data_IF_913906072796
#
_entry.id   IF_913906072796
#
_cell.length_a   1.000
_cell.length_b   1.000
_cell.length_c   1.000
_cell.angle_alpha   90.00
_cell.angle_beta   90.00
_cell.angle_gamma   90.00
#
_symmetry.space_group_name_H-M   'P 1'
#
loop_
_entity.id
_entity.type
_entity.pdbx_description
1 polymer ?
#
# COMPACT_ATOMS: atom_id res chain seq x y z
N UNK A 1 17.45 9.39 -2.35
CA UNK A 1 16.71 9.24 -1.19
C UNK A 1 15.12 9.37 -2.02
N UNK A 2 15.01 8.23 -1.05
CA UNK A 2 13.05 7.64 -1.74
C UNK A 2 11.88 8.67 -0.95
N UNK A 3 12.23 10.08 -1.47
CA UNK A 3 11.12 10.42 -0.49
C UNK A 3 10.15 11.84 -2.09
N UNK A 4 9.09 11.49 -1.48
CA UNK A 4 7.98 11.95 -2.47
C UNK A 4 7.38 13.23 -1.73
N UNK A 5 7.48 14.67 -2.83
CA UNK A 5 6.77 15.67 -2.49
C UNK A 5 5.13 15.86 -2.97
N UNK A 6 4.19 15.96 -2.45
CA UNK A 6 3.64 16.60 -2.76
C UNK A 6 2.45 17.81 -2.87
N UNK A 7 2.90 18.70 -3.71
CA UNK A 7 2.74 19.71 -4.03
C UNK A 7 0.75 20.32 -4.34
N UNK A 8 0.19 19.40 -5.05
CA UNK A 8 -1.62 19.59 -4.85
C UNK A 8 -2.15 18.30 -3.95
N UNK A 9 -2.94 18.85 -2.98
CA UNK A 9 -3.29 17.87 -2.00
C UNK A 9 -4.65 17.44 -2.31
N UNK A 10 -5.15 18.09 -3.66
CA UNK A 10 -6.10 17.66 -4.43
C UNK A 10 -6.02 15.90 -4.96
N UNK A 11 -4.80 16.51 -5.58
CA UNK A 11 -4.16 14.85 -6.60
C UNK A 11 -3.94 13.77 -5.75
N UNK A 12 -2.77 13.16 -6.21
CA UNK A 12 -2.42 12.04 -5.86
C UNK A 12 -1.41 12.44 -4.83
N UNK A 13 -1.83 11.34 -3.67
CA UNK A 13 -1.51 11.58 -2.59
C UNK A 13 0.18 10.69 -2.75
N UNK A 14 1.09 10.63 -1.53
CA UNK A 14 1.87 9.90 -1.36
C UNK A 14 2.20 8.13 -1.89
N UNK A 15 0.93 7.48 -0.71
CA UNK A 15 1.24 6.23 -1.71
C UNK A 15 0.97 5.90 -3.14
N UNK A 16 0.10 6.53 -3.68
CA UNK A 16 -0.19 6.31 -5.19
C UNK A 16 1.21 7.16 -6.08
N UNK A 17 1.73 7.86 -5.76
CA UNK A 17 3.03 8.27 -6.32
C UNK A 17 4.35 7.63 -5.99
N UNK A 18 4.60 6.73 -4.86
CA UNK A 18 5.08 5.39 -4.32
C UNK A 18 4.78 4.24 -5.56
N UNK A 19 3.25 4.04 -5.84
CA UNK A 19 3.03 3.03 -6.03
C UNK A 19 3.58 3.22 -8.13
N UNK A 20 3.23 4.03 -8.45
CA UNK A 20 3.33 4.57 -9.48
C UNK A 20 4.46 4.68 -10.31
N UNK A 21 5.67 5.10 -9.14
CA UNK A 21 7.11 5.16 -9.66
C UNK A 21 7.44 3.65 -9.60
N UNK A 22 7.46 3.13 -8.50
CA UNK A 22 8.06 1.47 -8.53
C UNK A 22 7.03 1.03 -9.34
N UNK A 23 6.19 0.73 -9.64
CA UNK A 23 5.51 0.09 -10.87
C UNK A 23 5.89 0.57 -12.40
N UNK A 24 6.89 1.54 -12.54
CA UNK A 24 7.52 2.07 -13.52
C UNK A 24 9.19 1.62 -13.13
N UNK A 25 9.61 0.90 -12.57
CA UNK A 25 10.75 0.68 -12.09
C UNK A 25 11.45 1.61 -11.66
N UNK A 26 11.04 2.45 -11.71
CA UNK A 26 11.96 4.06 -10.34
C UNK A 26 12.11 3.21 -8.95
N UNK A 27 13.62 2.59 -9.20
CA UNK A 27 13.74 2.69 -7.53
C UNK A 27 14.54 3.09 -6.70
N UNK A 28 14.25 4.15 -5.58
CA UNK A 28 15.03 4.69 -4.78
C UNK A 28 16.31 3.88 -4.72
N UNK A 29 17.90 4.43 -4.94
CA UNK A 29 19.15 4.09 -4.78
C UNK A 29 19.08 3.89 -3.35
N UNK A 30 18.70 5.26 -2.57
CA UNK A 30 18.60 5.19 -0.73
C UNK A 30 17.39 4.74 -0.07
N UNK A 31 17.74 4.22 1.34
CA UNK A 31 16.39 4.50 2.06
C UNK A 31 16.39 5.84 2.60
N UNK A 32 15.99 6.14 3.93
CA UNK A 32 16.07 6.73 5.35
C UNK A 32 16.82 6.73 6.06
N UNK A 33 17.96 7.32 6.54
CA UNK A 33 18.73 6.45 7.67
C UNK A 33 17.83 6.72 9.11
N UNK A 34 16.89 6.76 9.25
CA UNK A 34 16.11 6.18 10.48
C UNK A 34 15.74 4.72 10.18
N UNK A 35 15.92 4.17 9.16
CA UNK A 35 15.77 2.32 9.14
C UNK A 35 17.08 1.52 9.75
N UNK A 36 18.28 2.45 9.43
CA UNK A 36 19.82 2.02 10.56
C UNK A 36 19.54 1.81 12.16
N UNK A 37 18.61 2.78 12.49
CA UNK A 37 18.45 2.54 13.79
C UNK A 37 17.12 1.50 14.24
N UNK A 38 16.36 0.64 13.66
CA UNK A 38 15.42 0.41 13.36
C UNK A 38 16.11 -1.52 14.01
N UNK A 39 15.25 -2.13 14.80
CA UNK A 39 15.34 -3.48 15.34
C UNK A 39 15.04 -4.50 13.62
N UNK A 40 15.68 -5.06 12.85
CA UNK A 40 15.15 -5.75 11.49
C UNK A 40 14.74 -7.00 11.64
N UNK A 41 14.58 -7.74 12.56
CA UNK A 41 13.67 -8.88 13.22
C UNK A 41 12.34 -7.80 13.49
N UNK A 42 12.39 -7.40 14.64
CA UNK A 42 11.05 -6.59 14.44
C UNK A 42 10.23 -5.85 13.35
N UNK A 43 10.85 -5.04 12.54
CA UNK A 43 10.93 -4.68 11.62
C UNK A 43 9.83 -5.75 10.32
N UNK A 44 10.30 -6.87 9.67
CA UNK A 44 10.18 -8.10 9.49
C UNK A 44 8.72 -8.73 10.45
N UNK A 45 8.67 -8.62 10.91
CA UNK A 45 7.27 -9.06 12.01
C UNK A 45 6.24 -8.36 11.70
N UNK A 46 6.87 -6.96 11.89
CA UNK A 46 5.48 -6.06 11.29
C UNK A 46 5.29 -6.04 9.86
N UNK A 47 6.31 -6.19 9.05
CA UNK A 47 5.44 -6.38 7.76
C UNK A 47 5.11 -7.33 7.67
N UNK A 48 5.33 -8.66 8.39
CA UNK A 48 4.84 -9.64 7.76
C UNK A 48 2.97 -10.00 8.47
N UNK A 49 2.94 -9.42 9.69
CA UNK A 49 1.82 -9.04 10.10
C UNK A 49 0.69 -8.24 9.38
N UNK A 50 0.85 -7.51 9.06
CA UNK A 50 0.37 -6.64 7.61
C UNK A 50 0.27 -7.20 6.67
N UNK A 51 1.15 -7.91 5.80
CA UNK A 51 0.56 -8.97 4.92
C UNK A 51 -0.60 -10.08 5.45
N UNK A 52 -0.29 -10.47 6.47
CA UNK A 52 -1.36 -11.14 6.85
C UNK A 52 -2.63 -10.78 6.96
N UNK A 53 -3.01 -9.41 7.17
CA UNK A 53 -3.98 -8.68 7.79
C UNK A 53 -4.81 -8.08 6.64
N UNK A 54 -4.05 -7.97 5.56
CA UNK A 54 -4.29 -7.55 4.31
C UNK A 54 -5.17 -8.81 3.64
N UNK A 55 -4.27 -10.19 3.84
CA UNK A 55 -5.28 -11.81 3.63
C UNK A 55 -6.40 -12.09 3.95
N UNK A 56 -6.37 -11.80 5.26
CA UNK A 56 -7.34 -11.72 6.33
C UNK A 56 -8.79 -10.96 5.46
N UNK A 57 -8.94 -9.69 5.46
CA UNK A 57 -9.55 -9.03 4.97
C UNK A 57 -10.31 -9.23 3.64
N UNK A 58 -9.48 -9.50 3.24
CA UNK A 58 -9.34 -10.29 1.39
C UNK A 58 -10.48 -11.44 1.10
N UNK A 59 -9.83 -12.16 2.16
CA UNK A 59 -10.51 -13.32 2.56
C UNK A 59 -12.19 -13.67 2.81
N UNK A 60 -12.16 -12.12 3.62
CA UNK A 60 -14.02 -11.87 4.18
C UNK A 60 -14.57 -11.12 3.49
N UNK A 61 -14.27 -10.65 1.95
CA UNK A 61 -14.85 -9.85 1.20
C UNK A 61 -15.78 -10.79 0.37
N UNK A 62 -16.75 -10.55 -0.05
CA UNK A 62 -17.55 -11.19 -0.89
C UNK A 62 -16.91 -10.64 -2.43
N UNK A 63 -17.21 -11.68 -3.77
CA UNK A 63 -16.98 -11.44 -4.74
C UNK A 63 -17.70 -10.22 -5.50
N UNK A 64 -16.87 -9.70 -6.21
CA UNK A 64 -17.42 -8.48 -6.58
C UNK A 64 -18.80 -8.11 -7.38
N UNK A 65 -19.06 -9.42 -7.36
CA UNK A 65 -20.83 -9.61 -8.64
C UNK A 65 -21.89 -10.10 -7.58
N UNK A 66 -21.34 -10.41 -6.31
CA UNK A 66 -22.25 -10.83 -5.05
C UNK A 66 -22.67 -8.93 -4.70
N UNK A 67 -21.52 -8.62 -4.36
CA UNK A 67 -22.22 -7.16 -3.76
C UNK A 67 -22.91 -6.16 -4.58
N UNK A 68 -22.30 -6.29 -6.03
CA UNK A 68 -23.24 -5.82 -6.58
C UNK A 68 -24.75 -5.89 -7.07
N UNK A 69 -24.84 -7.59 -6.78
CA UNK A 69 -26.26 -7.85 -6.90
C UNK A 69 -27.00 -7.72 -5.52
N UNK A 70 -26.59 -7.49 -4.62
CA UNK A 70 -27.06 -7.14 -3.19
C UNK A 70 -27.28 -5.65 -2.85
N UNK A 71 -26.41 -4.60 -3.41
CA UNK A 71 -26.31 -3.71 -3.39
C UNK A 71 -26.68 -2.45 -4.29
N UNK A 72 -26.87 -2.64 -5.35
CA UNK A 72 -26.08 -1.70 -6.74
C UNK A 72 -26.19 -2.10 -8.28
N UNK A 73 -27.25 -3.20 -7.93
CA UNK A 73 -28.01 -4.24 -9.29
C UNK A 73 -28.17 -2.41 -10.30
N UNK A 74 -28.11 -2.49 -11.53
CA UNK A 74 -28.66 -1.90 -12.69
C UNK A 74 -29.71 -2.39 -12.78
N UNK A 75 -30.93 -1.81 -13.24
CA UNK A 75 -31.75 -1.70 -13.94
C UNK A 75 -31.76 -2.95 -14.93
#
# INVERSE_FOLDING_TARGET
TGRVVVYDKEGFNVPSMVSLLMGLGVVPKQDDPLIDAMNFDHLLGHLASRRDAVARVVKAMPEHAQYISQHCAAP
#
